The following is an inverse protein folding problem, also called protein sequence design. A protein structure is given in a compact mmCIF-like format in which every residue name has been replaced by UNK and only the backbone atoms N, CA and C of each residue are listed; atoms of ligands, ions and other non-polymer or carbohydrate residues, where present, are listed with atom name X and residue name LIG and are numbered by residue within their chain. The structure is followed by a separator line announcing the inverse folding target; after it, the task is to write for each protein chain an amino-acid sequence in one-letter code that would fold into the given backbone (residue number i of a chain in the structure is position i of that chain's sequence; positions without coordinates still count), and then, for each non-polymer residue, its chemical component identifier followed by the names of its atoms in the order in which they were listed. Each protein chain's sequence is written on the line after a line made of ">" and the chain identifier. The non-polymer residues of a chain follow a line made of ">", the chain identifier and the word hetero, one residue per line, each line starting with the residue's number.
data_IF_254498042802
#
_entry.id   IF_254498042802
#
_cell.length_a   1.000
_cell.length_b   1.000
_cell.length_c   1.000
_cell.angle_alpha   90.00
_cell.angle_beta   90.00
_cell.angle_gamma   90.00
#
_symmetry.space_group_name_H-M   'P 1'
#
loop_
_entity.id
_entity.type
_entity.pdbx_description
1 polymer ?
#
# COMPACT_ATOMS: atom_id res chain seq x y z
N UNK A 1 -2.46 9.95 -16.43
CA UNK A 1 -1.79 10.90 -15.16
C UNK A 1 -2.25 9.92 -13.93
N UNK A 2 -2.52 8.61 -13.78
CA UNK A 2 -2.50 8.30 -12.66
C UNK A 2 -1.25 7.09 -11.91
N UNK A 3 -0.44 7.41 -12.57
CA UNK A 3 0.70 6.67 -12.21
C UNK A 3 2.24 7.29 -11.79
N UNK A 4 2.02 8.33 -11.83
CA UNK A 4 2.86 9.67 -10.85
C UNK A 4 3.08 9.62 -9.68
N UNK A 5 1.33 9.72 -9.57
CA UNK A 5 1.06 10.11 -7.48
C UNK A 5 1.50 8.83 -7.08
N UNK A 6 1.35 7.83 -7.60
CA UNK A 6 1.54 6.42 -6.75
C UNK A 6 2.87 5.99 -6.28
N UNK A 7 4.01 6.58 -7.57
CA UNK A 7 5.18 6.75 -7.18
C UNK A 7 5.81 7.44 -6.11
N UNK A 8 4.97 8.32 -6.46
CA UNK A 8 5.83 9.77 -5.04
C UNK A 8 4.95 9.41 -3.62
N UNK A 9 4.55 8.22 -3.20
CA UNK A 9 3.82 8.16 -1.86
C UNK A 9 4.91 6.80 -1.40
N UNK A 10 5.59 6.05 -2.57
CA UNK A 10 6.68 4.62 -2.21
C UNK A 10 7.44 5.76 -1.56
N UNK A 11 7.82 7.01 -2.73
CA UNK A 11 8.74 7.77 -2.40
C UNK A 11 8.73 8.84 -1.03
N UNK A 12 7.68 8.93 -0.36
CA UNK A 12 7.41 9.59 0.80
C UNK A 12 7.73 8.76 2.22
N UNK A 13 7.27 7.81 1.86
CA UNK A 13 6.98 6.61 2.84
C UNK A 13 8.82 6.01 3.13
N UNK A 14 9.50 5.74 2.10
CA UNK A 14 10.58 5.31 1.53
C UNK A 14 11.29 6.22 2.51
N UNK A 15 11.49 7.47 2.43
CA UNK A 15 12.09 9.03 3.13
C UNK A 15 12.01 8.78 4.58
N UNK A 16 10.41 8.90 5.14
CA UNK A 16 10.16 8.49 6.03
C UNK A 16 10.56 7.39 7.19
N UNK A 17 11.12 6.35 7.02
CA UNK A 17 11.95 5.53 6.97
C UNK A 17 13.34 5.67 7.23
N UNK A 18 13.78 5.86 6.45
CA UNK A 18 15.49 6.26 6.04
C UNK A 18 15.60 7.27 7.39
N UNK A 19 14.57 8.14 7.37
CA UNK A 19 15.03 9.02 8.60
C UNK A 19 15.20 8.56 9.87
N UNK A 20 14.38 7.57 10.19
CA UNK A 20 14.36 7.08 11.74
C UNK A 20 14.21 8.34 12.73
N UNK A 21 13.04 8.87 12.33
CA UNK A 21 12.89 10.14 13.35
C UNK A 21 12.86 9.98 14.81
N UNK A 22 12.23 8.36 15.40
CA UNK A 22 12.25 8.05 16.36
C UNK A 22 12.74 7.17 16.33
N UNK A 23 13.29 7.15 18.19
CA UNK A 23 13.80 5.83 19.08
C UNK A 23 13.40 4.01 18.64
N UNK A 24 11.85 4.31 18.62
CA UNK A 24 11.35 3.46 18.36
C UNK A 24 10.10 3.41 17.37
N UNK A 25 9.32 2.67 16.86
CA UNK A 25 7.49 2.54 15.93
C UNK A 25 7.79 3.07 14.88
N UNK A 26 9.59 3.56 14.33
CA UNK A 26 9.12 3.76 12.98
C UNK A 26 8.46 3.07 11.57
N UNK A 27 8.66 1.94 11.59
CA UNK A 27 8.00 0.81 11.08
C UNK A 27 6.48 0.89 10.94
N UNK A 28 6.28 1.12 12.32
CA UNK A 28 4.75 0.97 12.42
C UNK A 28 4.06 2.38 11.70
N UNK A 29 4.56 3.49 12.18
CA UNK A 29 4.50 5.01 11.63
C UNK A 29 4.23 4.66 9.78
N UNK A 30 5.17 4.21 9.48
CA UNK A 30 5.78 3.93 7.71
C UNK A 30 4.39 2.99 7.44
N UNK A 31 4.12 2.03 8.03
CA UNK A 31 2.99 1.36 7.44
C UNK A 31 1.42 2.14 7.09
N UNK A 32 0.78 2.63 8.33
CA UNK A 32 0.27 3.72 8.93
C UNK A 32 0.21 4.74 7.92
N UNK A 33 1.39 5.43 7.40
CA UNK A 33 1.28 6.49 6.21
C UNK A 33 1.23 6.13 4.97
N UNK A 34 1.68 4.82 4.50
CA UNK A 34 1.09 3.81 3.45
C UNK A 34 -0.25 4.00 3.56
N UNK A 35 -1.05 3.27 4.51
CA UNK A 35 -2.47 3.13 4.53
C UNK A 35 -2.90 4.80 4.12
N UNK A 36 -2.61 5.43 4.90
CA UNK A 36 -3.48 6.77 4.75
C UNK A 36 -2.75 7.32 3.74
N UNK A 37 -2.05 7.21 2.54
CA UNK A 37 -1.87 7.69 1.26
C UNK A 37 -3.12 7.14 0.75
N UNK A 38 -2.65 5.78 0.63
CA UNK A 38 -3.85 4.93 -0.22
C UNK A 38 -5.33 5.45 0.04
N UNK A 39 -5.83 5.81 1.77
CA UNK A 39 -7.15 6.01 1.32
C UNK A 39 -7.57 6.92 1.18
N UNK A 40 -6.10 8.72 0.97
CA UNK A 40 -6.61 9.76 0.65
C UNK A 40 -6.94 9.35 -0.95
N UNK A 41 -6.01 8.49 -1.88
CA UNK A 41 -6.69 8.15 -3.33
C UNK A 41 -7.71 7.19 -3.33
N UNK A 42 -8.38 7.09 -2.57
CA UNK A 42 -9.53 6.27 -2.73
C UNK A 42 -9.00 4.72 -3.27
N UNK A 43 -7.82 4.51 -2.57
CA UNK A 43 -7.63 3.13 -2.66
C UNK A 43 -7.67 2.61 -1.69
N UNK A 44 -8.01 0.65 -1.69
CA UNK A 44 -8.36 0.00 -0.77
C UNK A 44 -6.51 -0.13 -0.20
N UNK A 45 -6.80 0.10 0.98
CA UNK A 45 -5.51 0.32 2.06
C UNK A 45 -4.57 -1.32 1.90
N UNK A 46 -3.16 -1.28 2.16
CA UNK A 46 -2.25 -2.24 1.99
C UNK A 46 -2.42 -2.80 3.64
N UNK A 47 -2.67 -4.13 3.40
CA UNK A 47 -1.93 -4.70 5.05
C UNK A 47 -1.09 -5.49 5.29
N UNK A 48 0.16 -4.83 5.49
CA UNK A 48 1.55 -5.93 5.40
C UNK A 48 1.08 -7.26 6.62
N UNK A 49 1.01 -8.33 5.82
CA UNK A 49 0.73 -9.32 7.09
C UNK A 49 2.57 -9.88 7.45
N UNK A 50 2.61 -11.00 8.77
CA UNK A 50 3.66 -11.54 8.86
C UNK A 50 4.22 -12.08 7.97
N UNK A 51 4.01 -12.70 6.93
CA UNK A 51 4.51 -13.88 5.98
C UNK A 51 4.89 -12.37 4.65
N UNK A 52 5.00 -11.51 4.91
CA UNK A 52 5.38 -10.05 4.19
C UNK A 52 6.18 -9.56 4.63
N UNK A 53 6.61 -9.62 6.07
CA UNK A 53 7.61 -8.94 6.90
C UNK A 53 8.95 -8.60 6.03
N UNK A 54 9.42 -10.21 5.61
CA UNK A 54 11.40 -9.80 4.95
C UNK A 54 11.38 -9.38 3.95
N UNK A 55 10.24 -9.70 3.06
CA UNK A 55 10.19 -9.20 1.72
C UNK A 55 10.20 -7.55 1.60
N UNK A 56 9.30 -6.98 3.04
CA UNK A 56 9.06 -5.60 2.94
C UNK A 56 10.53 -5.00 3.88
N UNK A 57 11.34 -5.52 4.57
CA UNK A 57 12.22 -5.26 5.29
C UNK A 57 13.52 -5.07 3.98
N UNK A 58 13.62 -6.01 3.17
CA UNK A 58 14.50 -6.25 1.99
C UNK A 58 14.27 -5.10 0.85
N UNK A 59 13.31 -4.72 0.53
CA UNK A 59 12.69 -3.59 -0.07
C UNK A 59 13.10 -2.10 0.52
N UNK A 60 13.36 -2.30 1.72
CA UNK A 60 13.82 -1.22 2.77
C UNK A 60 15.40 -0.98 2.89
N UNK A 61 16.13 -1.83 2.69
CA UNK A 61 17.96 -2.71 2.58
C UNK A 61 18.25 -2.05 1.52
N UNK A 62 17.60 -1.98 0.30
CA UNK A 62 17.92 -1.69 -1.09
C UNK A 62 18.21 -0.27 -1.43
N UNK A 63 17.94 0.54 -0.70
CA UNK A 63 18.27 2.10 -0.19
C UNK A 63 17.98 2.70 -2.07
N UNK A 64 16.79 1.79 -2.57
CA UNK A 64 16.62 2.39 -3.91
C UNK A 64 14.98 2.66 -3.77
N UNK A 65 14.07 4.04 -3.19
CA UNK A 65 13.18 4.36 -3.41
C UNK A 65 11.97 4.33 -4.79
N UNK A 66 12.83 4.14 -5.54
CA UNK A 66 11.89 3.52 -7.17
C UNK A 66 11.38 2.00 -6.61
N UNK A 67 12.64 1.33 -6.61
CA UNK A 67 12.29 -0.17 -6.01
C UNK A 67 11.31 -0.38 -4.81
N UNK A 68 11.55 0.32 -3.96
CA UNK A 68 10.33 0.44 -2.82
C UNK A 68 8.92 0.39 -3.51
N UNK A 69 9.01 1.70 -4.06
CA UNK A 69 7.40 2.34 -4.58
C UNK A 69 7.40 1.32 -5.70
N UNK A 70 7.80 0.13 -5.87
CA UNK A 70 7.28 -0.79 -7.28
C UNK A 70 6.85 -1.91 -6.41
N UNK A 71 7.83 -2.12 -5.23
CA UNK A 71 7.12 -3.21 -4.59
C UNK A 71 5.83 -2.93 -3.59
N UNK A 72 5.63 -1.78 -3.19
CA UNK A 72 4.22 -1.38 -3.19
C UNK A 72 3.23 -1.42 -3.73
N UNK A 73 3.24 -1.69 -5.27
CA UNK A 73 2.67 -1.04 -5.94
C UNK A 73 2.33 -3.01 -6.50
N UNK A 74 3.44 -3.74 -6.25
CA UNK A 74 2.91 -5.34 -6.58
C UNK A 74 2.33 -5.64 -5.44
N UNK A 75 2.64 -5.09 -4.29
CA UNK A 75 1.94 -5.77 -3.13
C UNK A 75 0.26 -5.29 -3.46
N UNK A 76 0.26 -3.89 -3.27
CA UNK A 76 -1.50 -3.43 -3.84
C UNK A 76 -2.32 -4.03 -5.00
N UNK A 77 -1.51 -4.20 -6.08
CA UNK A 77 -1.98 -4.77 -7.19
C UNK A 77 -2.15 -6.66 -6.68
N UNK A 78 -1.84 -7.04 -6.18
CA UNK A 78 -1.79 -8.70 -5.80
C UNK A 78 -3.10 -8.87 -4.89
N UNK A 79 -3.01 -8.03 -3.91
CA UNK A 79 -3.95 -7.95 -2.67
C UNK A 79 -5.44 -7.09 -3.00
N UNK A 80 -5.33 -6.17 -3.95
CA UNK A 80 -6.39 -5.63 -4.30
C UNK A 80 -7.00 -6.57 -5.86
N UNK A 81 -6.62 -7.92 -6.43
CA UNK A 81 -7.05 -8.90 -7.27
C UNK A 81 -7.77 -9.81 -6.19
N UNK A 82 -7.34 -10.76 -5.23
CA UNK A 82 -7.21 -11.12 -4.15
C UNK A 82 -9.28 -10.98 -3.86
N UNK A 83 -8.92 -9.51 -3.19
CA UNK A 83 -10.44 -8.78 -2.85
C UNK A 83 -11.52 -8.52 -3.98
N UNK A 84 -11.35 -8.82 -5.23
CA UNK A 84 -11.99 -8.88 -6.06
C UNK A 84 -12.93 -10.10 -5.90
N UNK A 85 -12.50 -10.87 -5.41
CA UNK A 85 -14.15 -12.10 -5.08
C UNK A 85 -14.92 -11.77 -4.67
N UNK A 86 -14.76 -11.15 -3.58
CA UNK A 86 -16.47 -10.59 -2.92
C UNK A 86 -17.08 -9.76 -4.04
N UNK A 87 -17.69 -9.84 -5.02
CA UNK A 87 -18.62 -9.13 -6.25
C UNK A 87 -19.41 -8.68 -4.89
N UNK A 88 -19.35 -7.20 -4.72
CA UNK A 88 -20.51 -6.58 -4.72
C UNK A 88 -22.04 -7.13 -5.44
N UNK A 89 -22.52 -8.18 -5.09
CA UNK A 89 -23.70 -8.55 -6.08
C UNK A 89 -24.47 -7.08 -5.91
N UNK A 90 -24.55 -6.53 -6.81
CA UNK A 90 -25.76 -5.34 -6.75
C UNK A 90 -26.79 -5.86 -6.78
N UNK A 91 -27.84 -5.53 -5.89
CA UNK A 91 -28.77 -6.37 -5.47
C UNK A 91 -29.75 -5.63 -6.73
N UNK A 92 -30.18 -6.58 -7.57
CA UNK A 92 -31.12 -6.67 -8.37
C UNK A 92 -32.85 -6.87 -7.83
N UNK A 93 -32.90 -5.30 -6.99
CA UNK A 93 -34.20 -4.87 -6.48
C UNK A 93 -34.17 -3.75 -7.56
N UNK A 94 -34.39 -3.66 -8.69
CA UNK A 94 -35.72 -3.82 -9.29
C UNK A 94 -36.03 -4.10 -10.73
N UNK A 95 -36.93 -5.53 -10.84
CA UNK A 95 -37.89 -6.06 -11.24
C UNK A 95 -39.19 -5.99 -10.59
N UNK A 96 -40.11 -5.13 -12.04
CA UNK A 96 -41.79 -5.49 -11.48
C UNK A 96 -42.11 -4.74 -11.17
N UNK A 97 -42.85 -3.19 -11.59
CA UNK A 97 -43.82 -3.46 -12.38
C UNK A 97 -43.91 -1.94 -13.06
#
# INVERSE_FOLDING_TARGET
>A
MRMGRRLQHGRITFLYVKAHFYHNGNGRSARCLIIFCFLRMNLKPIVFDDSSRNEYNNALEDEDHIQFAAFIDKIWKAKSRLQGGHGMKMRNDEKKE
#
